data_IF_044094579275
#
_entry.id   IF_044094579275
#
_cell.length_a   1.000
_cell.length_b   1.000
_cell.length_c   1.000
_cell.angle_alpha   90.00
_cell.angle_beta   90.00
_cell.angle_gamma   90.00
#
_symmetry.space_group_name_H-M   'P 1'
#
loop_
_entity.id
_entity.type
_entity.pdbx_description
1 polymer ?
#
# COMPACT_ATOMS: atom_id res chain seq x y z
N UNK A 1 -14.71 -11.01 0.62
CA UNK A 1 -14.69 -10.98 2.33
C UNK A 1 -14.90 -9.87 3.57
N UNK A 2 -14.95 -9.33 4.76
CA UNK A 2 -14.93 -8.30 5.16
C UNK A 2 -13.98 -8.50 6.45
N UNK A 3 -12.96 -7.42 6.68
CA UNK A 3 -12.12 -7.77 8.27
C UNK A 3 -13.35 -7.65 9.22
N UNK A 4 -12.58 -8.61 9.84
CA UNK A 4 -13.18 -8.30 11.40
C UNK A 4 -12.27 -7.77 12.46
N UNK A 5 -11.29 -7.67 12.34
CA UNK A 5 -10.02 -7.23 12.89
C UNK A 5 -8.82 -6.84 12.22
N UNK A 6 -8.33 -7.21 13.05
CA UNK A 6 -6.26 -6.15 12.67
C UNK A 6 -5.87 -7.43 11.83
N UNK A 7 -5.04 -7.14 10.94
CA UNK A 7 -3.89 -7.89 9.87
C UNK A 7 -2.87 -7.94 10.67
N UNK A 8 -2.25 -8.76 11.19
CA UNK A 8 -0.81 -8.66 11.84
C UNK A 8 -0.77 -7.48 12.94
N UNK A 9 -1.96 -7.24 13.93
CA UNK A 9 -1.86 -5.99 14.86
C UNK A 9 -2.35 -4.65 13.99
N UNK A 10 -2.65 -4.61 12.93
CA UNK A 10 -2.51 -3.18 12.27
C UNK A 10 -4.39 -2.98 11.69
N UNK A 11 -5.10 -2.12 11.98
CA UNK A 11 -6.15 -1.99 11.78
C UNK A 11 -6.18 -1.39 10.31
N UNK A 12 -7.50 -1.49 9.73
CA UNK A 12 -7.67 -1.11 8.18
C UNK A 12 -8.81 -0.86 7.70
N UNK A 13 -9.17 0.97 7.98
CA UNK A 13 -10.41 1.72 7.97
C UNK A 13 -10.55 2.42 7.01
N UNK A 14 -11.95 2.39 6.22
CA UNK A 14 -11.85 3.23 5.64
C UNK A 14 -13.09 4.83 6.40
N UNK A 15 -12.21 5.53 5.97
CA UNK A 15 -12.53 6.76 7.20
C UNK A 15 -13.63 7.29 7.09
N UNK A 16 -14.95 7.62 6.26
CA UNK A 16 -15.64 8.25 5.28
C UNK A 16 -16.99 7.08 6.05
N UNK A 17 -16.88 5.51 6.32
CA UNK A 17 -17.65 4.83 6.26
C UNK A 17 -18.05 4.61 7.70
N UNK A 18 -19.50 4.91 8.10
CA UNK A 18 -20.25 4.82 9.26
C UNK A 18 -20.65 3.37 9.20
N UNK A 19 -20.88 2.76 8.08
CA UNK A 19 -20.93 0.96 8.21
C UNK A 19 -19.91 0.43 7.34
N UNK A 20 -18.93 -0.24 7.78
CA UNK A 20 -17.78 -0.79 7.34
C UNK A 20 -18.51 -1.89 6.96
N UNK A 21 -19.68 -2.97 7.54
CA UNK A 21 -20.35 -3.80 7.50
C UNK A 21 -21.27 -4.59 5.89
N UNK A 22 -22.07 -3.06 6.16
CA UNK A 22 -22.44 -2.91 4.72
C UNK A 22 -22.11 -2.19 3.38
N UNK A 23 -20.97 -1.01 3.81
CA UNK A 23 -20.06 -0.57 2.39
C UNK A 23 -19.13 -1.77 2.20
N UNK A 24 -19.41 -1.67 0.50
CA UNK A 24 -19.03 -2.61 -0.46
C UNK A 24 -17.29 -2.25 -0.60
N UNK A 25 -16.65 -0.97 -0.31
CA UNK A 25 -15.65 -0.93 -0.57
C UNK A 25 -14.78 -1.33 0.57
N UNK A 26 -15.32 -2.40 1.59
CA UNK A 26 -15.00 -2.76 2.65
C UNK A 26 -14.87 -4.27 2.28
N UNK A 27 -15.49 -4.94 0.80
CA UNK A 27 -15.34 -5.82 0.48
C UNK A 27 -14.05 -5.86 -0.08
N UNK A 28 -13.30 -7.49 0.45
CA UNK A 28 -11.79 -7.98 0.00
C UNK A 28 -11.92 -9.44 -0.56
N UNK A 29 -11.10 -9.64 -1.40
CA UNK A 29 -10.55 -10.80 -1.94
C UNK A 29 -10.18 -11.57 -0.95
N UNK A 30 -9.57 -12.73 -0.31
CA UNK A 30 -8.97 -13.30 0.74
C UNK A 30 -7.63 -13.43 0.22
N UNK A 31 -7.14 -13.84 -1.39
CA UNK A 31 -6.10 -13.42 -1.95
C UNK A 31 -5.28 -11.72 -1.37
N UNK A 32 -5.85 -11.08 -1.17
CA UNK A 32 -5.83 -9.45 -0.89
C UNK A 32 -5.27 -9.33 0.29
N UNK A 33 -6.30 -10.30 1.17
CA UNK A 33 -5.92 -9.97 2.13
C UNK A 33 -4.84 -10.99 2.80
N UNK A 34 -4.09 -12.01 2.56
CA UNK A 34 -3.37 -12.57 2.58
C UNK A 34 -1.88 -11.94 2.00
N UNK A 35 -1.75 -11.04 1.18
CA UNK A 35 -1.08 -10.60 0.72
C UNK A 35 -0.53 -9.29 1.61
N UNK A 36 -1.47 -8.46 2.07
CA UNK A 36 -1.36 -7.82 3.51
C UNK A 36 -0.96 -8.01 4.51
N UNK A 37 -1.11 -9.18 4.67
CA UNK A 37 0.33 -9.59 5.96
C UNK A 37 1.10 -9.16 5.95
N UNK A 38 2.21 -9.32 5.57
CA UNK A 38 3.80 -9.18 5.34
C UNK A 38 3.68 -7.35 5.43
N UNK A 39 2.58 -6.55 5.14
CA UNK A 39 2.92 -5.33 4.56
C UNK A 39 2.64 -4.92 6.30
N UNK A 40 2.04 -5.31 6.54
CA UNK A 40 1.00 -4.96 8.02
C UNK A 40 1.97 -5.23 9.28
N UNK A 41 2.35 -6.68 9.07
CA UNK A 41 3.33 -7.20 9.77
C UNK A 41 4.97 -5.79 9.67
N UNK A 42 5.55 -5.70 8.62
CA UNK A 42 6.10 -4.50 8.40
C UNK A 42 5.89 -3.06 9.38
N UNK A 43 4.73 -2.86 8.64
CA UNK A 43 4.41 -1.77 8.92
C UNK A 43 4.09 -1.47 10.70
N UNK A 44 3.45 -2.64 11.25
CA UNK A 44 3.67 -2.71 13.06
C UNK A 44 5.21 -2.63 13.55
N UNK A 45 6.50 -3.22 12.64
CA UNK A 45 7.36 -3.18 12.91
C UNK A 45 8.27 -1.46 13.22
N UNK A 46 7.31 -0.78 12.41
CA UNK A 46 7.80 0.95 12.25
C UNK A 46 6.62 1.60 13.46
N UNK A 47 5.71 1.21 14.06
CA UNK A 47 5.40 1.59 15.22
C UNK A 47 3.73 1.96 14.43
N UNK A 48 3.46 1.59 13.22
CA UNK A 48 2.51 2.40 12.75
C UNK A 48 0.79 0.96 13.05
N UNK A 49 -0.13 1.25 13.71
CA UNK A 49 -1.11 0.16 13.67
C UNK A 49 -2.50 0.29 13.20
N UNK A 50 -2.57 1.73 12.52
CA UNK A 50 -3.86 1.43 11.54
C UNK A 50 -3.56 2.05 9.87
N UNK A 51 -3.61 1.59 9.00
CA UNK A 51 -3.72 1.90 7.73
C UNK A 51 -5.72 2.54 7.33
N UNK A 52 -5.28 3.81 7.05
CA UNK A 52 -6.96 3.99 6.15
C UNK A 52 -6.83 4.22 4.73
N UNK A 53 -7.65 3.35 3.81
CA UNK A 53 -7.76 3.04 2.99
C UNK A 53 -8.98 3.73 2.11
N UNK A 54 -9.17 3.88 1.12
CA UNK A 54 -10.20 4.32 -0.37
C UNK A 54 -11.17 2.92 -0.14
N UNK A 55 -10.82 2.33 -1.03
CA UNK A 55 -11.59 1.41 -0.95
C UNK A 55 -10.77 -0.46 -1.47
N UNK A 56 -11.38 -1.30 -1.34
CA UNK A 56 -10.99 -2.44 -1.87
C UNK A 56 -12.19 -2.71 -2.97
N UNK A 57 -13.05 -2.99 -3.22
CA UNK A 57 -13.84 -3.42 -4.30
C UNK A 57 -14.85 -2.25 -4.66
N UNK A 58 -14.91 -1.45 -5.47
CA UNK A 58 -15.25 -1.14 -6.89
C UNK A 58 -16.67 -1.23 -7.33
N UNK A 59 -18.11 -1.07 -7.18
CA UNK A 59 -18.70 -1.42 -8.12
C UNK A 59 -18.68 -0.91 -9.06
N UNK A 60 -18.38 -0.83 -10.33
CA UNK A 60 -18.45 -0.39 -11.97
C UNK A 60 -19.04 -1.12 -12.77
N UNK A 61 -19.61 -0.19 -14.07
CA UNK A 61 -19.63 -1.60 -14.92
C UNK A 61 -18.82 -1.73 -15.68
N UNK A 62 -18.06 -2.83 -15.87
CA UNK A 62 -17.45 -3.16 -16.54
C UNK A 62 -17.84 -3.32 -17.99
N UNK A 63 -17.05 -2.34 -18.50
CA UNK A 63 -17.11 -2.42 -20.02
C UNK A 63 -16.48 -3.26 -20.40
N UNK A 64 -16.57 -3.66 -21.90
CA UNK A 64 -15.44 -3.88 -22.81
C UNK A 64 -14.69 -2.94 -23.29
N UNK A 65 -14.33 -2.25 -23.62
CA UNK A 65 -13.85 -0.87 -23.47
C UNK A 65 -12.77 -0.26 -22.95
N UNK A 66 -13.25 -0.85 -21.25
CA UNK A 66 -12.13 -0.43 -20.36
C UNK A 66 -11.45 -1.64 -19.59
N UNK A 67 -9.81 -1.68 -19.39
CA UNK A 67 -9.05 -2.77 -18.90
C UNK A 67 -9.95 -3.13 -17.31
N UNK A 68 -10.09 -3.93 -17.24
CA UNK A 68 -10.80 -4.94 -15.75
C UNK A 68 -9.70 -4.07 -14.80
N UNK A 69 -10.34 -3.12 -13.47
CA UNK A 69 -9.82 -3.04 -12.47
C UNK A 69 -9.74 -3.50 -11.65
N UNK A 70 -8.69 -4.14 -10.71
CA UNK A 70 -8.63 -5.29 -9.77
C UNK A 70 -9.97 -4.75 -8.82
N UNK A 71 -10.14 -3.15 -8.71
CA UNK A 71 -10.80 -3.31 -7.43
C UNK A 71 -12.52 -3.70 -8.07
N UNK A 72 -13.00 -3.83 -9.53
CA UNK A 72 -13.67 -4.53 -9.38
C UNK A 72 -13.92 -6.07 -8.64
N UNK A 73 -13.08 -6.62 -8.96
CA UNK A 73 -13.07 -7.95 -8.13
C UNK A 73 -12.49 -8.16 -6.83
N UNK A 74 -12.35 -6.99 -5.96
CA UNK A 74 -11.69 -6.84 -4.40
C UNK A 74 -10.39 -7.28 -4.06
N UNK A 75 -9.41 -7.31 -5.49
CA UNK A 75 -8.10 -7.69 -5.59
C UNK A 75 -7.13 -6.72 -5.85
N UNK A 76 -7.63 -5.43 -5.37
CA UNK A 76 -6.92 -3.85 -5.04
C UNK A 76 -7.18 -3.50 -4.25
N UNK A 77 -6.30 -2.22 -3.71
CA UNK A 77 -6.27 -1.70 -2.90
C UNK A 77 -6.35 -0.21 -2.51
N UNK A 78 -6.65 0.97 -2.37
CA UNK A 78 -5.93 2.74 -2.45
C UNK A 78 -5.83 3.01 -1.18
N UNK A 79 -4.49 2.81 -0.88
CA UNK A 79 -3.77 3.44 0.37
C UNK A 79 -4.08 4.45 0.71
N UNK A 80 -4.61 5.47 1.59
CA UNK A 80 -4.77 7.33 1.90
C UNK A 80 -3.84 7.64 2.79
N UNK A 81 -3.40 6.43 4.00
CA UNK A 81 -2.07 6.69 4.60
C UNK A 81 -2.19 5.80 5.89
N UNK A 82 -1.23 6.01 7.11
CA UNK A 82 -1.06 5.48 8.38
C UNK A 82 -0.79 6.32 9.29
N UNK A 83 -1.64 5.68 10.44
CA UNK A 83 -1.38 6.20 11.69
C UNK A 83 -0.40 5.00 13.32
N UNK A 84 0.23 5.82 13.75
CA UNK A 84 0.72 5.37 14.60
C UNK A 84 -0.40 4.70 16.18
N UNK A 85 -1.36 5.07 15.82
CA UNK A 85 -1.88 4.58 16.55
C UNK A 85 -3.90 5.31 16.61
N UNK A 86 -4.69 5.24 17.40
CA UNK A 86 -6.37 5.98 17.68
C UNK A 86 -5.70 7.08 18.04
N UNK A 87 -6.33 8.06 17.90
CA UNK A 87 -6.49 9.42 17.78
C UNK A 87 -4.85 9.96 17.68
N UNK A 88 -4.25 9.54 16.81
CA UNK A 88 -2.55 9.74 16.13
C UNK A 88 -3.18 10.35 14.95
N UNK A 89 -2.12 11.70 14.52
CA UNK A 89 -2.53 11.96 13.01
C UNK A 89 -2.43 11.16 12.33
N UNK A 90 -3.06 11.07 11.08
CA UNK A 90 -3.32 10.22 9.69
C UNK A 90 -1.66 10.88 9.03
N UNK A 91 -0.78 10.49 8.64
CA UNK A 91 0.17 10.96 7.59
C UNK A 91 -0.11 10.68 6.23
N UNK A 92 -0.91 11.22 5.70
CA UNK A 92 -1.22 10.90 4.64
C UNK A 92 -0.08 10.77 3.36
N UNK A 93 -0.67 9.72 2.55
CA UNK A 93 -0.02 9.84 1.26
C UNK A 93 -0.03 11.01 0.57
N UNK A 94 -0.83 11.60 0.35
CA UNK A 94 -0.95 13.19 -0.87
C UNK A 94 0.19 14.25 0.50
N UNK A 95 -0.02 13.72 1.05
CA UNK A 95 1.22 15.40 2.38
C UNK A 95 2.37 14.46 2.64
N UNK A 96 2.55 13.34 2.72
CA UNK A 96 4.18 12.64 3.51
C UNK A 96 5.32 12.02 2.26
N UNK A 97 3.99 11.63 1.35
CA UNK A 97 5.03 10.41 -0.03
C UNK A 97 5.86 12.13 -0.31
N UNK A 98 7.06 11.05 -0.52
CA UNK A 98 8.19 12.06 -1.02
C UNK A 98 8.29 12.07 -2.71
N UNK A 99 7.48 12.93 -3.00
CA UNK A 99 7.57 12.74 -4.17
C UNK A 99 8.88 12.86 -5.74
N UNK A 100 8.93 12.32 -6.61
CA UNK A 100 10.29 11.90 -7.34
C UNK A 100 11.44 11.75 -6.81
N UNK A 101 11.51 11.18 -5.94
CA UNK A 101 12.72 10.97 -4.70
C UNK A 101 13.36 9.09 -5.01
N UNK A 102 12.34 8.28 -5.21
CA UNK A 102 12.47 6.71 -5.31
C UNK A 102 12.34 6.35 -6.77
N UNK A 103 13.73 6.55 -7.22
CA UNK A 103 13.99 6.10 -8.90
C UNK A 103 14.10 4.69 -9.11
N UNK A 104 14.56 3.86 -7.99
CA UNK A 104 14.36 2.49 -8.12
C UNK A 104 14.66 2.03 -6.71
N UNK A 105 14.69 1.03 -5.89
CA UNK A 105 15.43 0.29 -4.53
C UNK A 105 16.53 0.07 -4.38
N UNK A 106 17.05 0.70 -3.48
CA UNK A 106 18.33 -0.22 -3.04
C UNK A 106 18.45 -1.41 -3.07
N UNK A 107 19.69 -1.90 -3.41
CA UNK A 107 19.99 -3.17 -3.27
C UNK A 107 20.40 -3.83 -1.83
N UNK A 108 20.15 -4.74 -1.27
CA UNK A 108 20.69 -4.71 0.24
C UNK A 108 21.94 -4.42 0.49
N UNK A 109 22.69 -3.44 0.36
CA UNK A 109 24.12 -3.22 0.62
C UNK A 109 24.42 -3.64 2.44
N UNK A 110 25.18 -4.70 2.30
CA UNK A 110 25.78 -5.36 3.56
C UNK A 110 26.88 -4.05 4.21
N UNK A 111 26.10 -3.14 5.27
CA UNK A 111 26.91 -2.88 6.42
C UNK A 111 27.56 -1.45 6.30
N UNK A 112 26.86 -0.80 5.16
CA UNK A 112 27.52 0.65 5.16
C UNK A 112 26.14 1.21 5.72
N UNK A 113 25.67 1.81 7.04
CA UNK A 113 24.93 2.86 7.73
C UNK A 113 25.09 4.08 8.03
N UNK A 114 26.32 4.75 7.13
CA UNK A 114 26.97 5.72 7.19
C UNK A 114 25.97 7.10 6.57
N UNK A 115 25.17 5.93 5.08
CA UNK A 115 24.67 6.75 3.82
C UNK A 115 23.41 6.36 3.61
N UNK A 116 22.17 6.73 4.24
CA UNK A 116 20.80 6.38 3.96
C UNK A 116 20.08 6.56 2.75
N UNK A 117 19.75 6.04 1.83
CA UNK A 117 19.24 6.29 0.51
C UNK A 117 18.05 6.27 0.41
N UNK A 118 17.29 7.15 -0.26
CA UNK A 118 15.88 6.28 -0.26
C UNK A 118 15.27 5.60 -0.23
N UNK A 119 14.45 4.82 0.70
CA UNK A 119 14.06 3.40 -0.05
C UNK A 119 15.03 2.54 0.92
N UNK A 120 15.53 2.57 1.85
CA UNK A 120 16.83 1.74 2.44
C UNK A 120 15.36 1.61 3.65
N UNK A 121 15.73 -0.10 4.62
CA UNK A 121 15.02 0.28 5.55
C UNK A 121 15.12 1.14 6.79
N UNK A 122 13.94 2.18 6.97
CA UNK A 122 13.71 3.05 8.12
C UNK A 122 14.04 2.60 9.35
N UNK A 123 14.55 3.18 9.99
CA UNK A 123 15.01 2.81 11.50
C UNK A 123 13.44 3.09 12.63
N UNK A 124 13.00 2.31 13.52
CA UNK A 124 12.15 2.31 14.59
C UNK A 124 12.06 4.88 14.59
N UNK A 125 10.79 5.17 14.92
CA UNK A 125 10.68 6.43 14.64
C UNK A 125 11.50 7.42 13.30
N UNK A 126 11.44 6.63 12.15
CA UNK A 126 11.93 7.88 11.05
C UNK A 126 10.48 8.40 10.22
N UNK A 127 11.18 9.57 10.08
CA UNK A 127 9.98 10.42 9.07
C UNK A 127 9.08 9.65 8.46
N UNK A 128 7.68 9.87 8.27
CA UNK A 128 6.50 9.03 7.61
C UNK A 128 6.86 9.04 6.15
N UNK A 129 7.71 10.28 5.66
CA UNK A 129 8.51 9.78 4.03
C UNK A 129 9.01 8.63 3.93
N UNK A 130 10.06 8.26 5.02
CA UNK A 130 11.31 7.73 4.68
C UNK A 130 10.37 5.94 4.64
N UNK A 131 9.11 6.41 5.63
CA UNK A 131 8.74 4.98 5.61
C UNK A 131 7.93 4.54 4.42
N UNK A 132 7.11 5.74 3.60
CA UNK A 132 6.60 5.43 2.59
C UNK A 132 7.43 4.81 1.44
N UNK A 133 8.82 5.53 1.42
CA UNK A 133 9.87 4.62 0.82
C UNK A 133 10.16 3.40 0.87
N UNK A 134 10.13 3.12 2.26
CA UNK A 134 10.84 1.84 3.11
C UNK A 134 9.91 0.82 1.95
N UNK A 135 8.29 1.24 2.63
CA UNK A 135 7.52 0.07 2.14
C UNK A 135 7.05 -0.23 0.75
N UNK A 136 7.24 0.80 -0.04
CA UNK A 136 7.57 0.67 -1.34
C UNK A 136 8.57 -0.20 -2.17
N UNK A 137 10.09 -0.40 -1.28
CA UNK A 137 10.74 -0.90 -1.59
C UNK A 137 10.59 -1.91 -0.74
N UNK A 138 10.00 -2.24 0.36
CA UNK A 138 9.82 -3.69 1.10
C UNK A 138 8.92 -4.66 0.08
N UNK A 139 7.82 -3.86 -0.19
CA UNK A 139 6.66 -4.55 -1.18
C UNK A 139 7.33 -5.31 -2.26
N UNK A 140 8.52 -4.51 -3.55
CA UNK A 140 9.00 -4.67 -4.23
C UNK A 140 10.00 -5.96 -3.82
N UNK A 141 10.84 -5.71 -3.13
CA UNK A 141 12.11 -6.62 -2.80
C UNK A 141 11.27 -7.97 -2.69
N UNK A 142 10.10 -8.24 -2.16
CA UNK A 142 9.66 -9.53 -1.41
C UNK A 142 8.43 -10.12 -2.38
N UNK A 143 8.15 -9.34 -3.56
CA UNK A 143 7.25 -9.16 -4.84
C UNK A 143 5.28 -9.34 -3.96
N UNK A 144 5.57 -8.35 -3.38
CA UNK A 144 4.18 -9.03 -2.07
C UNK A 144 2.71 -8.45 -2.79
N UNK A 145 2.82 -7.79 -4.44
CA UNK A 145 1.74 -7.50 -5.04
C UNK A 145 2.18 -7.49 -6.69
N UNK A 146 1.28 -7.10 -7.56
CA UNK A 146 1.92 -7.03 -8.40
C UNK A 146 1.94 -5.86 -9.45
N UNK A 147 1.13 -4.96 -9.09
CA UNK A 147 1.29 -3.54 -9.14
C UNK A 147 0.86 -2.93 -7.53
N UNK A 148 2.59 -2.11 -7.58
CA UNK A 148 2.12 -0.82 -6.76
C UNK A 148 2.30 0.71 -7.47
N UNK A 149 1.39 1.08 -7.39
CA UNK A 149 1.54 2.86 -8.36
C UNK A 149 1.20 3.61 -6.90
N UNK A 150 2.62 4.66 -7.08
CA UNK A 150 2.95 5.74 -6.29
C UNK A 150 2.47 6.81 -6.99
N UNK A 151 2.46 8.43 -6.20
CA UNK A 151 2.08 9.40 -6.44
C UNK A 151 2.90 9.89 -7.65
N UNK A 152 3.99 9.57 -8.24
CA UNK A 152 5.00 9.50 -8.98
C UNK A 152 4.54 9.20 -10.46
N UNK A 153 2.95 8.13 -10.22
CA UNK A 153 2.44 7.23 -11.47
C UNK A 153 1.63 8.28 -12.63
N UNK A 154 0.81 9.08 -11.92
CA UNK A 154 0.31 10.26 -12.58
C UNK A 154 -0.68 10.64 -11.94
N UNK A 155 -1.39 11.85 -11.87
CA UNK A 155 -2.52 12.39 -11.83
C UNK A 155 -4.05 11.66 -11.02
N UNK A 156 -3.77 10.66 -11.26
CA UNK A 156 -5.29 9.88 -10.54
C UNK A 156 -4.70 9.46 -8.90
N UNK A 157 -3.34 8.86 -9.16
CA UNK A 157 -2.61 8.19 -8.32
C UNK A 157 -1.73 9.43 -7.30
N UNK A 158 -1.94 10.48 -7.55
CA UNK A 158 -1.30 11.53 -6.43
C UNK A 158 -1.66 11.73 -5.08
N UNK A 159 -2.37 10.66 -4.63
CA UNK A 159 -2.70 10.82 -3.20
C UNK A 159 -2.79 9.44 -2.32
N UNK A 160 -2.46 8.65 -2.45
CA UNK A 160 -2.55 7.27 -2.42
C UNK A 160 -1.89 6.56 -3.13
N UNK A 161 -1.21 5.26 -2.01
CA UNK A 161 -0.84 4.48 -3.39
C UNK A 161 -1.49 2.98 -3.61
N UNK A 162 -1.89 2.51 -5.15
CA UNK A 162 -2.32 1.73 -5.32
C UNK A 162 -1.56 0.41 -5.28
N UNK A 163 -1.89 -1.00 -4.66
CA UNK A 163 -2.00 -2.03 -5.08
C UNK A 163 -2.67 -3.05 -5.41
N UNK A 164 -1.82 -4.11 -6.19
CA UNK A 164 -3.14 -4.73 -6.62
C UNK A 164 -2.44 -5.91 -7.05
N UNK A 165 -3.45 -7.48 -7.20
CA UNK A 165 -3.27 -8.93 -7.37
C UNK A 165 -3.75 -8.89 -8.95
N UNK A 166 -2.72 -9.56 -9.69
CA UNK A 166 -3.53 -9.82 -10.69
C UNK A 166 -4.02 -11.47 -10.42
N UNK A 167 -4.94 -12.21 -11.13
CA UNK A 167 -6.20 -12.67 -11.04
C UNK A 167 -5.00 -14.21 -11.89
N UNK A 168 -5.15 -15.30 -11.15
CA UNK A 168 -4.63 -16.61 -11.67
C UNK A 168 -3.09 -16.82 -11.44
N UNK A 169 -2.39 -15.51 -10.83
CA UNK A 169 -0.94 -15.55 -10.81
C UNK A 169 -0.59 -15.77 -8.82
N UNK A 170 0.14 -16.17 -8.67
CA UNK A 170 1.12 -16.56 -7.26
C UNK A 170 1.85 -15.15 -7.32
N UNK A 171 2.39 -14.45 -6.27
CA UNK A 171 3.45 -13.30 -6.20
C UNK A 171 4.47 -13.53 -7.32
N UNK A 172 4.97 -12.17 -7.70
CA UNK A 172 4.73 -11.72 -9.39
C UNK A 172 6.81 -12.44 -9.37
N UNK A 173 7.24 -12.98 -10.28
CA UNK A 173 8.24 -12.84 -10.81
C UNK A 173 8.78 -11.77 -11.09
N UNK A 174 8.17 -10.78 -11.94
CA UNK A 174 8.23 -9.11 -12.27
C UNK A 174 7.21 -8.36 -11.95
N UNK A 175 6.95 -7.44 -10.78
CA UNK A 175 5.47 -6.70 -10.31
C UNK A 175 5.98 -5.74 -10.88
N UNK A 176 5.08 -4.85 -11.07
CA UNK A 176 5.18 -3.29 -12.07
C UNK A 176 5.13 -2.54 -10.77
N UNK A 177 6.14 -1.88 -10.62
CA UNK A 177 6.02 -0.82 -9.15
C UNK A 177 6.82 0.91 -10.25
N UNK A 178 5.18 1.73 -9.88
CA UNK A 178 5.84 3.08 -10.63
C UNK A 178 6.72 3.88 -9.41
N UNK A 179 8.47 3.75 -10.29
CA UNK A 179 9.03 4.65 -9.73
C UNK A 179 8.79 6.07 -10.67
N UNK A 180 9.69 6.73 -10.17
CA UNK A 180 10.12 8.62 -10.42
C UNK A 180 11.01 8.29 -11.62
N UNK A 181 10.53 8.40 -12.81
CA UNK A 181 11.26 8.52 -14.32
C UNK A 181 11.38 6.99 -14.68
N UNK A 182 10.40 5.95 -14.48
CA UNK A 182 10.03 5.34 -15.17
C UNK A 182 8.78 5.26 -15.94
#
# INVERSE_FOLDING_TARGET
>A
MRLRGPIAGVEFVIPWSDDPETDHHAIWDCRLVAAMLPLASWLRGHGFTEVQYFSALRRGRITRAKPRSRHNVGLAIDILGFKRGPGQPLYKVEEHYPRRTLRSCPSPTRGDTRHRAPGDEPLPGAPPGDVYLGLVCHAYRFGLVHTLLTPDHDRDHHNHLHLDLKTGQASPPDPYFSFHGR
#
